data_IF_918930331623
#
_entry.id   IF_918930331623
#
_cell.length_a   1.000
_cell.length_b   1.000
_cell.length_c   1.000
_cell.angle_alpha   90.00
_cell.angle_beta   90.00
_cell.angle_gamma   90.00
#
_symmetry.space_group_name_H-M   'P 1'
#
loop_
_entity.id
_entity.type
_entity.pdbx_description
1 polymer ?
#
# COMPACT_ATOMS: atom_id res chain seq x y z
N UNK A 1 24.66 42.19 22.73
CA UNK A 1 24.52 41.26 21.22
C UNK A 1 23.90 42.48 20.24
N UNK A 2 24.18 42.98 19.13
CA UNK A 2 23.55 43.47 18.41
C UNK A 2 22.26 42.74 18.17
N UNK A 3 21.31 43.54 17.53
CA UNK A 3 19.67 43.18 17.44
C UNK A 3 19.36 42.21 15.93
N UNK A 4 20.58 43.25 15.19
CA UNK A 4 20.47 42.76 13.76
C UNK A 4 21.45 41.16 13.37
N UNK A 5 22.57 41.25 14.43
CA UNK A 5 23.47 39.85 14.54
C UNK A 5 22.74 38.80 15.28
N UNK A 6 21.91 39.13 15.79
CA UNK A 6 20.64 37.70 16.69
C UNK A 6 19.99 37.37 16.04
N UNK A 7 19.38 38.63 14.71
CA UNK A 7 18.59 38.18 13.72
C UNK A 7 18.74 37.50 12.96
N UNK A 8 20.18 37.24 12.46
CA UNK A 8 20.72 36.77 11.06
C UNK A 8 21.28 35.64 11.68
N UNK A 9 21.73 35.33 12.94
CA UNK A 9 21.83 34.11 13.91
C UNK A 9 20.49 33.02 13.84
N UNK A 10 19.22 33.79 14.23
CA UNK A 10 17.98 32.86 14.39
C UNK A 10 17.71 32.48 12.92
N UNK A 11 17.73 33.34 11.85
CA UNK A 11 17.21 33.23 10.55
C UNK A 11 18.03 31.87 10.41
N UNK A 12 19.52 31.99 10.49
CA UNK A 12 20.50 31.00 9.82
C UNK A 12 20.76 29.46 10.43
N UNK A 13 20.20 29.54 12.01
CA UNK A 13 19.40 28.57 12.68
C UNK A 13 18.19 27.95 12.14
N UNK A 14 17.45 28.49 12.25
CA UNK A 14 16.06 27.93 11.02
C UNK A 14 16.36 27.38 9.95
N UNK A 15 17.03 27.74 8.97
CA UNK A 15 17.26 27.19 8.05
C UNK A 15 18.06 25.56 8.09
N UNK A 16 18.98 25.84 8.98
CA UNK A 16 19.72 24.96 9.57
C UNK A 16 18.34 23.60 9.74
N UNK A 17 17.49 24.28 10.84
CA UNK A 17 16.80 22.91 11.59
C UNK A 17 15.75 22.78 10.38
N UNK A 18 15.60 23.61 9.66
CA UNK A 18 14.23 23.16 8.46
C UNK A 18 15.28 21.86 7.15
N UNK A 19 16.31 21.73 7.05
CA UNK A 19 17.37 21.03 6.49
C UNK A 19 17.13 19.75 7.37
N UNK A 20 17.76 19.92 8.53
CA UNK A 20 17.52 18.82 9.44
C UNK A 20 16.14 17.59 9.19
N UNK A 21 15.03 18.44 9.39
CA UNK A 21 13.46 18.07 9.32
C UNK A 21 13.45 17.00 8.11
N UNK A 22 14.34 17.50 7.04
CA UNK A 22 13.72 17.12 5.76
C UNK A 22 14.52 15.90 5.36
N UNK A 23 15.96 16.08 5.53
CA UNK A 23 16.60 14.89 5.76
C UNK A 23 16.19 13.73 6.81
N UNK A 24 15.98 13.98 7.77
CA UNK A 24 15.21 13.28 8.79
C UNK A 24 14.14 12.38 8.43
N UNK A 25 13.33 13.09 7.45
CA UNK A 25 12.14 12.47 7.37
C UNK A 25 12.46 11.48 5.97
N UNK A 26 13.59 11.77 5.21
CA UNK A 26 13.95 10.74 4.17
C UNK A 26 14.59 9.80 4.66
N UNK A 27 15.15 9.88 5.36
CA UNK A 27 15.92 8.83 6.52
C UNK A 27 14.78 7.49 6.64
N UNK A 28 13.96 8.57 7.60
CA UNK A 28 12.99 7.87 8.62
C UNK A 28 12.41 6.99 7.17
N UNK A 29 11.86 7.70 6.16
CA UNK A 29 10.75 7.09 4.88
C UNK A 29 12.25 5.82 4.41
N UNK A 30 12.86 6.18 4.03
CA UNK A 30 13.94 5.09 3.51
C UNK A 30 14.19 3.92 4.41
N UNK A 31 14.61 3.67 5.64
CA UNK A 31 14.17 2.72 6.67
C UNK A 31 13.18 1.95 7.04
N UNK A 32 12.14 2.83 6.62
CA UNK A 32 10.39 2.07 6.75
C UNK A 32 10.11 1.79 5.47
N UNK A 33 10.74 0.48 5.52
CA UNK A 33 10.63 -0.32 4.26
C UNK A 33 8.77 -0.07 3.92
N UNK A 34 8.80 0.29 2.87
CA UNK A 34 7.35 0.45 2.16
C UNK A 34 6.21 -1.09 2.23
N UNK A 35 5.11 -0.55 2.93
CA UNK A 35 4.46 -2.66 2.72
C UNK A 35 3.62 -2.35 2.27
N UNK A 36 2.97 -2.88 1.25
CA UNK A 36 2.30 -3.24 0.15
C UNK A 36 0.83 -3.76 1.07
N UNK A 37 0.06 -3.21 0.74
CA UNK A 37 -1.56 -3.70 1.48
C UNK A 37 -2.62 -4.59 1.18
N UNK A 38 -2.70 -5.40 1.80
CA UNK A 38 -3.44 -6.74 1.18
C UNK A 38 -4.66 -6.95 1.91
N UNK A 39 -5.93 -7.04 1.39
CA UNK A 39 -7.13 -6.90 2.00
C UNK A 39 -8.06 -8.39 1.97
N UNK A 40 -8.27 -8.67 2.78
CA UNK A 40 -9.23 -9.83 3.12
C UNK A 40 -10.55 -9.84 3.32
N UNK A 41 -11.49 -10.83 3.53
CA UNK A 41 -12.79 -10.64 4.15
C UNK A 41 -12.51 -11.23 5.51
N UNK A 42 -12.98 -10.44 6.72
CA UNK A 42 -13.13 -11.17 8.00
C UNK A 42 -12.88 -12.66 8.05
N UNK A 43 -11.73 -13.00 9.26
CA UNK A 43 -12.46 -14.45 9.82
C UNK A 43 -11.84 -15.57 8.70
N UNK A 44 -11.19 -15.21 7.05
CA UNK A 44 -10.57 -16.13 6.30
C UNK A 44 -9.60 -16.69 6.54
N UNK A 45 -8.13 -15.78 7.15
CA UNK A 45 -7.32 -16.26 7.45
C UNK A 45 -7.04 -16.42 9.30
N UNK A 46 -6.29 -17.42 9.63
CA UNK A 46 -5.78 -17.89 10.57
C UNK A 46 -4.81 -16.96 11.32
N UNK A 47 -5.08 -16.54 12.63
CA UNK A 47 -3.94 -15.71 13.27
C UNK A 47 -2.55 -15.52 12.95
N UNK A 48 -1.94 -17.08 12.45
CA UNK A 48 -0.47 -17.24 12.05
C UNK A 48 -0.37 -16.86 10.94
N UNK A 49 -1.47 -16.71 10.02
CA UNK A 49 -0.79 -16.32 8.64
C UNK A 49 -1.14 -14.91 8.33
N UNK A 50 -2.01 -14.36 9.21
CA UNK A 50 -2.27 -13.14 9.43
C UNK A 50 -0.84 -12.28 9.90
N UNK A 51 -0.33 -12.62 11.18
CA UNK A 51 1.57 -12.90 11.84
C UNK A 51 2.33 -12.74 10.65
N UNK A 52 2.47 -13.93 9.96
CA UNK A 52 3.60 -13.93 8.87
C UNK A 52 3.34 -13.10 7.48
N UNK A 53 2.12 -12.60 6.99
CA UNK A 53 1.47 -11.69 5.76
C UNK A 53 2.69 -10.48 6.86
N UNK A 54 2.06 -10.23 7.99
CA UNK A 54 2.02 -8.64 8.66
C UNK A 54 3.51 -8.60 8.42
N UNK A 55 4.71 -9.01 8.74
CA UNK A 55 5.96 -9.37 8.78
C UNK A 55 6.51 -8.21 7.39
N UNK A 56 5.97 -8.34 6.65
CA UNK A 56 6.26 -7.71 4.76
C UNK A 56 5.19 -6.73 4.53
N UNK A 57 3.94 -6.95 4.58
CA UNK A 57 2.96 -6.52 4.22
C UNK A 57 2.00 -5.79 5.29
N UNK A 58 1.38 -4.96 5.15
CA UNK A 58 -0.17 -4.71 5.58
C UNK A 58 -1.14 -5.06 5.25
N UNK A 59 -1.66 -5.72 6.37
CA UNK A 59 -2.70 -6.84 6.44
C UNK A 59 -4.08 -6.00 7.03
N UNK A 60 -5.26 -6.14 6.06
CA UNK A 60 -6.24 -5.55 6.60
C UNK A 60 -7.46 -6.41 6.05
N UNK A 61 -8.05 -6.14 7.39
CA UNK A 61 -9.21 -7.34 6.97
C UNK A 61 -10.80 -6.00 6.80
N UNK A 62 -11.67 -6.26 5.12
CA UNK A 62 -12.63 -5.93 4.77
C UNK A 62 -14.08 -6.65 6.12
N UNK A 63 -14.98 -5.60 6.19
CA UNK A 63 -16.29 -6.25 6.69
C UNK A 63 -17.15 -6.35 5.66
N UNK A 64 -17.23 -5.58 4.71
CA UNK A 64 -18.18 -5.38 3.77
C UNK A 64 -17.65 -5.62 2.48
N UNK A 65 -18.29 -6.46 1.52
CA UNK A 65 -17.61 -6.68 0.05
C UNK A 65 -17.67 -5.09 -0.52
N UNK A 66 -18.64 -4.45 -0.18
CA UNK A 66 -18.21 -2.87 -1.05
C UNK A 66 -17.09 -2.13 -0.66
N UNK A 67 -16.03 -2.69 0.87
CA UNK A 67 -15.26 -1.85 0.98
C UNK A 67 -13.82 -2.16 0.10
N UNK A 68 -13.81 -3.72 -0.76
CA UNK A 68 -12.98 -4.27 -1.57
C UNK A 68 -13.05 -3.71 -2.87
N UNK A 69 -14.39 -3.43 -3.09
CA UNK A 69 -14.86 -2.92 -4.33
C UNK A 69 -14.65 -1.09 -4.43
N UNK A 70 -14.32 -0.53 -3.16
CA UNK A 70 -13.97 0.59 -3.36
C UNK A 70 -12.25 0.80 -3.65
N UNK A 71 -11.95 0.19 -2.68
CA UNK A 71 -10.11 -0.47 -2.58
C UNK A 71 -9.53 -0.73 -4.05
N UNK A 72 -10.29 -1.35 -4.59
CA UNK A 72 -9.73 -1.60 -6.05
C UNK A 72 -10.51 -0.11 -6.65
N UNK A 73 -11.23 0.14 -6.83
CA UNK A 73 -11.76 1.38 -7.90
C UNK A 73 -11.01 2.54 -7.33
N UNK A 74 -10.09 2.59 -6.10
CA UNK A 74 -8.75 3.65 -5.95
C UNK A 74 -7.69 3.42 -5.58
N UNK A 75 -7.59 2.35 -6.51
CA UNK A 75 -6.01 1.97 -6.75
C UNK A 75 -5.59 1.56 -5.47
N UNK A 76 -6.30 1.13 -4.37
CA UNK A 76 -5.72 1.02 -3.17
C UNK A 76 -5.53 -0.95 -3.03
N UNK A 77 -6.34 -1.73 -3.71
CA UNK A 77 -5.85 -3.14 -3.49
C UNK A 77 -5.41 -3.25 -4.90
N UNK A 78 -4.40 -4.36 -4.78
CA UNK A 78 -4.13 -5.04 -6.55
C UNK A 78 -5.12 -6.30 -6.48
N UNK A 79 -4.88 -7.49 -5.20
CA UNK A 79 -5.73 -8.41 -5.48
C UNK A 79 -6.67 -9.09 -4.20
N UNK A 80 -7.92 -9.53 -4.17
CA UNK A 80 -8.82 -10.01 -3.07
C UNK A 80 -9.54 -10.89 -3.63
N UNK A 81 -10.45 -11.38 -2.51
CA UNK A 81 -12.00 -12.28 -3.17
C UNK A 81 -13.02 -11.51 -2.77
N UNK A 82 -13.65 -11.71 -3.83
CA UNK A 82 -15.10 -10.56 -4.06
C UNK A 82 -16.24 -11.80 -4.49
N UNK A 83 -17.03 -11.55 -4.69
CA UNK A 83 -18.85 -12.43 -5.12
C UNK A 83 -18.30 -12.13 -6.65
N UNK A 84 -19.32 -13.16 -7.21
CA UNK A 84 -18.95 -13.53 -8.84
C UNK A 84 -19.77 -12.27 -9.53
N UNK A 85 -20.91 -11.66 -8.39
CA UNK A 85 -21.67 -10.80 -9.10
C UNK A 85 -20.56 -9.03 -9.44
N UNK A 86 -19.95 -9.50 -8.36
CA UNK A 86 -18.54 -8.11 -8.27
C UNK A 86 -17.39 -8.51 -9.23
N UNK A 87 -17.11 -9.46 -9.55
CA UNK A 87 -16.39 -9.91 -10.75
C UNK A 87 -16.39 -9.94 -12.00
N UNK A 88 -18.48 -9.96 -12.29
CA UNK A 88 -18.81 -9.71 -13.07
C UNK A 88 -18.97 -8.09 -13.57
N UNK A 89 -19.40 -7.33 -12.65
CA UNK A 89 -19.30 -5.95 -12.60
C UNK A 89 -17.79 -5.69 -12.80
N UNK A 90 -16.53 -5.65 -12.42
CA UNK A 90 -14.91 -5.21 -12.41
C UNK A 90 -14.68 -5.55 -14.21
N UNK A 91 -15.69 -7.38 -14.74
CA UNK A 91 -15.00 -7.15 -16.17
C UNK A 91 -15.35 -6.28 -17.17
N UNK A 92 -17.12 -6.36 -16.87
CA UNK A 92 -17.77 -4.90 -17.58
C UNK A 92 -17.06 -3.34 -17.19
N UNK A 93 -16.56 -3.09 -16.69
CA UNK A 93 -15.91 -1.89 -16.04
C UNK A 93 -14.72 -1.99 -16.68
N UNK A 94 -14.30 -3.15 -17.07
CA UNK A 94 -12.47 -3.40 -17.60
C UNK A 94 -11.19 -2.97 -17.09
N UNK A 95 -11.91 -3.36 -15.51
CA UNK A 95 -10.94 -3.21 -14.41
C UNK A 95 -10.23 -4.41 -14.04
N UNK A 96 -10.62 -5.33 -14.62
CA UNK A 96 -10.04 -6.78 -14.15
C UNK A 96 -9.89 -7.79 -15.40
N UNK A 97 -8.94 -8.72 -15.32
CA UNK A 97 -8.67 -9.58 -16.79
C UNK A 97 -8.18 -10.90 -16.18
N UNK A 98 -8.49 -12.00 -17.13
CA UNK A 98 -8.42 -13.12 -16.66
C UNK A 98 -6.74 -13.08 -16.86
N UNK A 99 -6.31 -13.78 -15.60
CA UNK A 99 -4.13 -13.86 -15.50
C UNK A 99 -4.07 -15.02 -16.83
N UNK A 100 -3.23 -14.36 -16.99
CA UNK A 100 -2.46 -15.04 -18.32
C UNK A 100 -1.42 -16.09 -17.20
N UNK A 101 -1.54 -17.22 -17.19
CA UNK A 101 -1.08 -18.51 -16.34
C UNK A 101 0.87 -18.60 -16.66
N UNK A 102 0.51 -18.65 -18.20
CA UNK A 102 2.18 -18.70 -18.98
C UNK A 102 2.75 -18.72 -18.81
N UNK A 103 2.95 -16.82 -18.36
CA UNK A 103 4.22 -15.98 -17.71
C UNK A 103 4.36 -16.67 -16.23
N UNK A 104 3.88 -17.45 -15.64
CA UNK A 104 3.99 -17.81 -14.27
C UNK A 104 4.71 -19.29 -14.04
N UNK A 105 3.94 -19.80 -15.30
CA UNK A 105 3.49 -21.40 -15.48
C UNK A 105 4.08 -21.87 -16.34
N UNK A 106 4.75 -21.45 -17.44
CA UNK A 106 5.51 -21.75 -18.78
C UNK A 106 4.17 -22.22 -19.52
N UNK A 107 4.67 -22.90 -20.80
CA UNK A 107 3.41 -22.97 -22.07
C UNK A 107 2.67 -24.31 -21.33
N UNK A 108 1.70 -24.70 -22.34
CA UNK A 108 0.39 -24.94 -21.98
C UNK A 108 -1.03 -24.71 -20.54
N UNK A 109 0.31 -23.95 -19.72
CA UNK A 109 -0.21 -23.64 -18.03
C UNK A 109 -2.06 -22.95 -18.29
N UNK A 110 -2.43 -22.85 -19.23
CA UNK A 110 -3.98 -21.96 -19.51
C UNK A 110 -4.46 -22.81 -20.22
N UNK A 111 -4.38 -23.94 -19.90
CA UNK A 111 -5.50 -25.40 -20.43
C UNK A 111 -6.38 -26.21 -19.39
N UNK A 112 -6.27 -25.44 -18.37
CA UNK A 112 -7.26 -26.51 -17.02
C UNK A 112 -8.87 -25.85 -17.68
#
# INVERSE_FOLDING_TARGET
MNKRIFKFLLSCFAIVFLIFLFFGSIILKLSNKYRPSIYNYESYLSPEIIKKIGKNYNYKEFKEVSEFTQALTQDKAIAGVGSDFQAAQLILDKKIKKIDYTKIFGNNSNTW
#
